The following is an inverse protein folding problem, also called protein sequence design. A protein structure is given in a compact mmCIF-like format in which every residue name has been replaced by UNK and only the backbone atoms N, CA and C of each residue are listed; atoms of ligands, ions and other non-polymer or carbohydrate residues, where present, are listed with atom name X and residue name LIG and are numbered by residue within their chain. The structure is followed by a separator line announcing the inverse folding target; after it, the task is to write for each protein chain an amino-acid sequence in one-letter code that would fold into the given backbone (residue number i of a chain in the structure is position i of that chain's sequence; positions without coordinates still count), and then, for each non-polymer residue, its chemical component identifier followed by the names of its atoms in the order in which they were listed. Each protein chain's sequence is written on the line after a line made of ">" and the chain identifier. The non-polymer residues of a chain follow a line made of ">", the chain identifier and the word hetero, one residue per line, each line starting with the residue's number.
data_IF_864318324398
#
_entry.id   IF_864318324398
#
_cell.length_a   1.000
_cell.length_b   1.000
_cell.length_c   1.000
_cell.angle_alpha   90.00
_cell.angle_beta   90.00
_cell.angle_gamma   90.00
#
_symmetry.space_group_name_H-M   'P 1'
#
loop_
_entity.id
_entity.type
_entity.pdbx_description
1 polymer ?
#
# COMPACT_ATOMS: atom_id res chain seq x y z
N UNK A 1 -23.64 -19.24 3.82
CA UNK A 1 -23.20 -19.03 5.61
C UNK A 1 -22.22 -20.32 5.78
N UNK A 2 -22.21 -22.07 5.28
CA UNK A 2 -21.81 -22.60 5.65
C UNK A 2 -19.62 -22.31 5.57
N UNK A 3 -19.77 -21.83 4.22
CA UNK A 3 -18.29 -21.37 3.73
C UNK A 3 -17.63 -21.01 4.98
N UNK A 4 -18.24 -19.45 5.56
CA UNK A 4 -17.67 -19.63 6.39
C UNK A 4 -17.73 -19.72 7.81
N UNK A 5 -18.58 -20.92 8.00
CA UNK A 5 -18.34 -21.21 9.75
C UNK A 5 -17.24 -22.49 8.92
N UNK A 6 -16.96 -23.02 8.17
CA UNK A 6 -15.98 -23.89 7.86
C UNK A 6 -14.16 -22.86 7.76
N UNK A 7 -14.61 -22.26 7.73
CA UNK A 7 -13.44 -21.26 7.34
C UNK A 7 -12.79 -21.02 8.78
N UNK A 8 -13.88 -20.50 9.59
CA UNK A 8 -13.60 -20.41 10.98
C UNK A 8 -13.16 -21.29 11.73
N UNK A 9 -13.58 -22.46 11.59
CA UNK A 9 -13.66 -23.66 12.26
C UNK A 9 -11.91 -23.96 12.06
N UNK A 10 -11.37 -24.26 10.89
CA UNK A 10 -9.81 -24.15 10.08
C UNK A 10 -8.69 -23.48 10.64
N UNK A 11 -9.48 -21.99 10.69
CA UNK A 11 -8.13 -21.38 11.39
C UNK A 11 -8.42 -21.54 12.71
N UNK A 12 -9.66 -21.22 13.37
CA UNK A 12 -9.51 -21.73 14.93
C UNK A 12 -8.56 -23.06 14.96
N UNK A 13 -9.31 -24.15 14.54
CA UNK A 13 -7.62 -25.51 14.94
C UNK A 13 -6.56 -24.80 14.67
N UNK A 14 -6.00 -24.08 13.59
CA UNK A 14 -4.79 -24.17 13.37
C UNK A 14 -4.00 -22.70 14.64
N UNK A 15 -5.30 -21.80 15.24
CA UNK A 15 -4.77 -20.86 15.98
C UNK A 15 -4.06 -22.42 17.32
N UNK A 16 -5.20 -23.00 17.93
CA UNK A 16 -4.74 -23.62 18.55
C UNK A 16 -3.86 -24.62 18.91
N UNK A 17 -3.41 -25.07 17.23
CA UNK A 17 -2.40 -25.50 16.75
C UNK A 17 -1.15 -24.74 17.15
N UNK A 18 -0.72 -23.56 17.27
CA UNK A 18 0.11 -22.43 17.28
C UNK A 18 0.34 -22.37 18.80
N UNK A 19 -0.83 -22.37 19.40
CA UNK A 19 -0.84 -22.14 21.09
C UNK A 19 0.23 -23.53 21.77
N UNK A 20 0.71 -24.81 21.11
CA UNK A 20 1.19 -26.00 21.59
C UNK A 20 2.23 -25.57 21.10
N UNK A 21 3.35 -24.43 20.32
CA UNK A 21 4.32 -24.25 19.91
C UNK A 21 5.06 -23.41 21.19
N UNK A 22 6.42 -23.47 21.06
CA UNK A 22 7.57 -22.98 22.09
C UNK A 22 7.24 -21.14 21.93
N UNK A 23 7.47 -20.09 23.14
CA UNK A 23 7.10 -18.93 22.96
C UNK A 23 8.49 -18.58 22.98
N UNK A 24 8.61 -17.65 21.85
CA UNK A 24 9.13 -16.11 22.44
C UNK A 24 8.61 -15.25 23.51
N UNK A 25 9.60 -14.88 24.30
CA UNK A 25 9.05 -14.46 25.71
C UNK A 25 7.60 -15.46 26.44
N UNK A 26 8.13 -16.31 26.71
CA UNK A 26 6.86 -17.05 27.30
C UNK A 26 5.73 -16.20 28.65
N UNK A 27 6.77 -15.49 29.62
CA UNK A 27 6.61 -14.77 30.40
C UNK A 27 5.51 -13.35 30.21
N UNK A 28 5.69 -13.07 28.51
CA UNK A 28 5.07 -11.59 28.41
C UNK A 28 3.04 -12.14 28.10
N UNK A 29 2.68 -11.51 28.72
CA UNK A 29 1.15 -11.44 28.19
C UNK A 29 1.02 -9.86 27.54
N UNK A 30 0.16 -10.49 26.64
CA UNK A 30 -0.15 -9.40 25.75
C UNK A 30 -1.31 -8.30 26.47
N UNK A 31 -2.91 -8.91 27.43
CA UNK A 31 -2.73 -8.17 27.71
C UNK A 31 -2.64 -7.59 29.25
N UNK A 32 -1.44 -8.01 29.87
CA UNK A 32 -0.78 -7.45 30.77
C UNK A 32 0.02 -5.75 30.16
N UNK A 33 0.69 -6.29 29.26
CA UNK A 33 1.72 -5.32 28.68
C UNK A 33 1.14 -4.11 27.65
N UNK A 34 -0.49 -4.54 27.43
CA UNK A 34 -1.52 -3.66 26.77
C UNK A 34 -1.66 -2.87 27.61
N UNK A 35 -2.32 -3.33 29.32
CA UNK A 35 -2.39 -2.69 30.18
C UNK A 35 -1.60 -1.72 31.37
N UNK A 36 -0.35 -2.28 30.92
CA UNK A 36 0.68 -0.95 31.41
C UNK A 36 1.45 -0.05 30.39
N UNK A 37 1.10 -0.26 29.15
CA UNK A 37 0.68 0.85 28.42
C UNK A 37 -0.43 1.45 28.14
N UNK A 38 -1.52 1.30 28.76
CA UNK A 38 -2.38 2.08 29.17
C UNK A 38 -3.54 1.62 28.27
N UNK A 39 -3.57 0.79 27.39
CA UNK A 39 -4.38 0.49 26.03
C UNK A 39 -5.65 -0.82 26.49
N UNK A 40 -6.72 -0.44 27.30
CA UNK A 40 -7.52 -1.36 27.70
C UNK A 40 -7.86 -2.56 26.91
N UNK A 41 -8.57 -3.83 27.16
CA UNK A 41 -8.60 -4.74 26.33
C UNK A 41 -9.97 -4.59 25.25
N UNK A 42 -11.04 -3.36 25.36
CA UNK A 42 -11.59 -2.50 24.38
C UNK A 42 -10.99 -2.58 23.14
N UNK A 43 -9.83 -1.25 23.80
CA UNK A 43 -8.69 -1.04 22.37
C UNK A 43 -8.08 -1.81 21.75
N UNK A 44 -8.10 -3.02 22.19
CA UNK A 44 -7.51 -4.45 21.64
C UNK A 44 -8.65 -5.24 20.76
N UNK A 45 -9.80 -5.09 21.16
CA UNK A 45 -10.38 -5.70 20.11
C UNK A 45 -11.52 -4.94 18.79
N UNK A 46 -11.41 -3.69 19.11
CA UNK A 46 -11.33 -2.36 18.38
C UNK A 46 -10.57 -2.20 16.98
N UNK A 47 -9.32 -2.34 17.43
CA UNK A 47 -8.10 -2.57 16.62
C UNK A 47 -8.58 -3.98 15.74
N UNK A 48 -8.36 -4.75 16.56
CA UNK A 48 -8.89 -6.49 15.93
C UNK A 48 -9.49 -6.14 14.90
N UNK A 49 -10.88 -5.54 15.43
CA UNK A 49 -11.87 -5.47 14.49
C UNK A 49 -11.63 -4.85 13.10
N UNK A 50 -11.04 -3.86 13.12
CA UNK A 50 -10.06 -2.44 12.24
C UNK A 50 -9.35 -3.82 11.33
N UNK A 51 -8.78 -4.98 11.91
CA UNK A 51 -7.76 -5.38 10.86
C UNK A 51 -8.32 -6.40 10.59
N UNK A 52 -9.34 -7.35 11.02
CA UNK A 52 -10.39 -7.80 10.35
C UNK A 52 -11.18 -7.04 8.88
N UNK A 53 -10.98 -6.10 9.37
CA UNK A 53 -12.33 -5.48 7.97
C UNK A 53 -11.01 -5.43 6.91
N UNK A 54 -9.77 -4.55 7.50
CA UNK A 54 -8.53 -4.44 6.26
C UNK A 54 -8.56 -5.44 5.81
N UNK A 55 -8.26 -7.21 6.22
CA UNK A 55 -8.01 -8.32 5.98
C UNK A 55 -9.27 -8.85 4.75
N UNK A 56 -10.01 -7.86 4.46
CA UNK A 56 -11.68 -8.11 4.37
C UNK A 56 -12.39 -9.61 4.66
N UNK A 57 -12.46 -9.38 5.89
CA UNK A 57 -13.09 -10.83 6.89
C UNK A 57 -14.32 -10.29 7.33
N UNK A 58 -15.05 -11.34 7.35
CA UNK A 58 -16.44 -10.70 7.90
C UNK A 58 -16.47 -10.75 9.41
N UNK A 59 -17.14 -9.66 9.78
CA UNK A 59 -16.65 -9.29 11.76
C UNK A 59 -16.77 -10.38 12.66
N UNK A 60 -17.15 -11.45 12.21
CA UNK A 60 -17.56 -12.52 13.21
C UNK A 60 -16.20 -13.41 13.48
N UNK A 61 -14.99 -12.66 12.40
CA UNK A 61 -13.61 -13.19 12.52
C UNK A 61 -12.99 -12.61 13.61
N UNK A 62 -13.69 -11.41 13.71
CA UNK A 62 -12.73 -10.88 14.80
C UNK A 62 -12.13 -11.41 16.42
N UNK A 63 -12.24 -12.23 16.90
CA UNK A 63 -12.04 -12.90 18.18
C UNK A 63 -10.73 -13.92 17.29
N UNK A 64 -11.05 -14.57 15.89
CA UNK A 64 -9.86 -15.09 15.42
C UNK A 64 -8.28 -14.21 15.34
N UNK A 65 -8.61 -12.90 14.56
CA UNK A 65 -7.79 -11.96 14.34
C UNK A 65 -7.25 -11.37 15.93
N UNK A 66 -7.83 -11.13 16.97
CA UNK A 66 -7.21 -11.20 18.20
C UNK A 66 -6.56 -12.14 18.68
N UNK A 67 -6.93 -13.52 18.77
CA UNK A 67 -6.53 -14.83 19.02
C UNK A 67 -4.76 -15.00 18.49
N UNK A 68 -4.42 -14.33 16.70
CA UNK A 68 -3.94 -14.68 16.05
C UNK A 68 -2.57 -13.86 16.31
N UNK A 69 -2.97 -12.78 16.99
CA UNK A 69 -1.92 -11.76 17.69
C UNK A 69 -1.32 -12.37 19.25
N UNK A 70 -2.13 -13.10 20.04
CA UNK A 70 -2.12 -13.42 21.10
C UNK A 70 -0.71 -14.71 21.55
N UNK A 71 -0.67 -15.54 19.77
CA UNK A 71 -0.39 -16.42 19.41
C UNK A 71 1.16 -15.57 18.22
N UNK A 72 1.36 -14.83 18.25
CA UNK A 72 1.90 -14.30 17.10
C UNK A 72 3.55 -14.44 17.39
N UNK A 73 3.62 -14.48 19.09
CA UNK A 73 5.50 -15.02 19.69
C UNK A 73 5.72 -16.09 19.22
N UNK A 74 4.92 -17.00 18.59
CA UNK A 74 5.08 -18.49 18.28
C UNK A 74 5.49 -18.54 16.97
N UNK A 75 5.57 -17.35 16.21
CA UNK A 75 6.25 -17.38 14.47
C UNK A 75 7.25 -16.68 14.39
N UNK A 76 8.51 -17.31 14.14
CA UNK A 76 9.79 -16.55 13.72
C UNK A 76 10.21 -15.98 12.53
N UNK A 77 10.22 -14.62 12.70
CA UNK A 77 10.87 -13.26 11.52
C UNK A 77 11.58 -13.53 11.41
N UNK A 78 12.41 -13.08 9.61
CA UNK A 78 13.85 -12.80 9.71
C UNK A 78 13.45 -11.34 8.96
N UNK A 79 14.56 -10.53 9.33
CA UNK A 79 14.09 -9.30 8.33
C UNK A 79 15.41 -9.39 7.69
N UNK A 80 16.10 -9.48 6.46
CA UNK A 80 17.05 -8.78 5.39
C UNK A 80 16.73 -7.37 5.31
N UNK A 81 18.04 -6.83 5.06
CA UNK A 81 18.20 -5.15 4.63
C UNK A 81 18.99 -5.08 3.31
N UNK A 82 18.55 -4.81 2.18
CA UNK A 82 19.23 -5.37 0.59
C UNK A 82 19.58 -3.39 0.53
N UNK A 83 19.64 -3.42 -0.92
CA UNK A 83 19.71 -1.96 -1.43
C UNK A 83 18.27 -0.87 -1.11
N UNK A 84 18.72 -0.50 0.21
CA UNK A 84 17.66 -0.02 0.32
C UNK A 84 17.64 1.70 0.86
N UNK A 85 17.09 2.05 1.77
CA UNK A 85 16.47 3.47 2.46
C UNK A 85 16.12 3.56 4.01
N UNK A 86 15.78 2.04 4.54
CA UNK A 86 15.30 1.68 5.59
C UNK A 86 13.61 2.27 5.65
N UNK A 87 13.15 3.27 4.89
CA UNK A 87 11.95 3.51 4.98
C UNK A 87 10.53 2.86 4.94
N UNK A 88 11.22 1.22 4.66
CA UNK A 88 9.64 0.04 5.57
C UNK A 88 10.43 -0.33 6.74
N UNK A 89 10.89 -0.58 7.30
CA UNK A 89 11.47 -0.72 8.55
C UNK A 89 10.86 0.78 9.40
N UNK A 90 11.38 1.87 9.01
CA UNK A 90 10.62 3.16 9.72
C UNK A 90 9.05 3.23 9.47
N UNK A 91 8.41 3.24 8.51
CA UNK A 91 7.20 2.80 8.26
C UNK A 91 6.42 1.85 9.36
N UNK A 92 7.41 0.74 9.81
CA UNK A 92 6.82 0.10 10.56
C UNK A 92 6.68 0.49 11.66
N UNK A 93 8.02 1.12 12.48
CA UNK A 93 8.23 1.82 13.70
C UNK A 93 7.18 2.92 13.85
N UNK A 94 6.69 3.47 12.81
CA UNK A 94 5.60 4.67 12.71
C UNK A 94 4.35 3.80 13.40
N UNK A 95 4.09 2.91 13.88
CA UNK A 95 2.90 2.01 14.22
C UNK A 95 2.95 3.18 15.69
N UNK A 96 2.19 4.29 15.94
CA UNK A 96 1.76 5.33 16.98
C UNK A 96 2.33 4.15 18.11
N UNK A 97 2.84 5.03 19.48
CA UNK A 97 3.50 4.44 20.87
C UNK A 97 1.98 5.06 21.86
N UNK A 98 1.75 3.88 22.69
CA UNK A 98 1.54 3.03 22.43
C UNK A 98 0.49 2.11 21.15
N UNK A 99 0.65 1.97 20.22
CA UNK A 99 -0.56 0.84 18.87
C UNK A 99 -0.44 -0.62 19.09
N UNK A 100 -1.17 -0.76 18.75
CA UNK A 100 -1.59 -2.71 18.78
C UNK A 100 -0.54 -3.00 18.17
N UNK A 101 -0.46 -2.41 16.67
CA UNK A 101 0.68 -2.82 15.62
C UNK A 101 2.52 -2.78 16.58
N UNK A 102 2.81 -1.73 17.08
CA UNK A 102 3.81 -2.04 17.61
C UNK A 102 4.30 -2.86 18.65
N UNK A 103 3.05 -3.13 19.68
CA UNK A 103 3.12 -4.20 20.83
C UNK A 103 2.95 -5.77 19.91
N UNK A 104 2.10 -5.46 18.54
CA UNK A 104 2.43 -6.76 17.84
C UNK A 104 4.26 -7.41 17.47
N UNK A 105 4.90 -5.97 17.01
CA UNK A 105 6.31 -6.50 16.59
C UNK A 105 7.30 -6.88 17.92
N UNK A 106 6.81 -6.21 19.19
CA UNK A 106 7.11 -7.00 20.46
C UNK A 106 6.76 -8.34 21.14
N UNK A 107 5.61 -8.75 20.30
CA UNK A 107 5.52 -10.19 20.33
C UNK A 107 5.84 -10.92 19.42
N UNK A 108 5.89 -10.32 18.35
CA UNK A 108 6.15 -11.42 16.94
C UNK A 108 7.81 -11.96 17.60
N UNK A 109 8.19 -12.95 16.76
CA UNK A 109 9.59 -13.59 17.39
C UNK A 109 10.61 -13.41 15.99
N UNK A 110 10.85 -11.88 16.65
CA UNK A 110 11.90 -11.30 15.56
C UNK A 110 12.86 -11.51 15.80
N UNK A 111 13.43 -12.59 15.04
CA UNK A 111 15.11 -13.57 15.22
C UNK A 111 16.11 -12.45 14.35
N UNK A 112 15.47 -12.19 13.86
CA UNK A 112 17.05 -10.82 13.25
C UNK A 112 16.05 -9.70 12.23
N UNK A 113 16.75 -9.04 12.40
CA UNK A 113 16.60 -6.98 12.11
C UNK A 113 17.48 -6.57 12.50
N UNK A 114 18.48 -5.86 11.27
CA UNK A 114 19.62 -5.68 11.46
C UNK A 114 19.41 -4.04 12.46
N UNK A 115 18.62 -3.13 12.15
CA UNK A 115 17.75 -1.73 12.54
C UNK A 115 18.22 -1.60 13.79
N UNK A 116 17.18 -2.55 14.73
CA UNK A 116 17.35 -2.73 15.67
C UNK A 116 17.54 -4.19 16.93
N UNK A 117 18.12 -4.62 16.19
CA UNK A 117 18.86 -5.97 17.18
C UNK A 117 19.88 -5.43 18.10
N UNK A 118 20.66 -6.31 18.98
CA UNK A 118 21.49 -6.02 20.00
C UNK A 118 22.91 -6.03 19.45
N UNK A 119 22.90 -7.47 18.96
CA UNK A 119 24.15 -8.13 18.35
C UNK A 119 24.83 -7.38 17.17
N UNK A 120 25.83 -7.24 16.73
CA UNK A 120 26.54 -6.72 15.44
C UNK A 120 27.61 -7.51 15.28
N UNK A 121 28.57 -6.92 14.07
CA UNK A 121 29.72 -7.80 13.25
C UNK A 121 29.05 -9.43 13.63
N UNK A 122 30.07 -10.59 13.79
CA UNK A 122 30.20 -11.43 13.78
C UNK A 122 28.98 -12.20 14.49
N UNK A 123 28.46 -12.05 15.89
CA UNK A 123 27.39 -12.10 16.66
C UNK A 123 26.24 -11.53 15.73
N UNK A 124 26.16 -10.89 14.95
CA UNK A 124 24.63 -10.88 13.92
C UNK A 124 24.67 -11.86 13.57
N UNK A 125 25.92 -12.17 12.60
CA UNK A 125 25.63 -12.75 11.65
C UNK A 125 26.03 -14.51 12.45
N UNK A 126 26.27 -14.53 13.73
CA UNK A 126 25.88 -15.93 14.09
C UNK A 126 24.58 -15.51 14.32
N UNK A 127 23.50 -14.54 14.94
CA UNK A 127 22.15 -14.94 15.38
C UNK A 127 21.26 -14.93 13.85
N UNK A 128 21.96 -14.60 12.88
CA UNK A 128 21.49 -15.10 11.81
C UNK A 128 21.30 -16.01 11.26
N UNK A 129 22.41 -16.91 11.36
CA UNK A 129 22.59 -18.46 11.49
C UNK A 129 22.12 -19.57 12.34
N UNK A 130 21.78 -19.03 13.51
CA UNK A 130 21.31 -19.56 14.77
C UNK A 130 19.81 -19.33 14.28
N UNK A 131 18.99 -18.30 13.65
CA UNK A 131 17.64 -17.97 13.43
C UNK A 131 16.95 -18.67 12.58
N UNK A 132 18.14 -19.09 11.31
CA UNK A 132 17.58 -19.68 10.28
C UNK A 132 17.82 -21.01 10.52
N UNK A 133 18.93 -22.08 11.24
CA UNK A 133 19.15 -23.53 11.57
C UNK A 133 17.55 -24.14 12.33
N UNK A 134 17.72 -22.87 13.66
CA UNK A 134 16.99 -23.40 14.65
C UNK A 134 14.86 -22.96 13.89
N UNK A 135 14.78 -22.27 13.02
CA UNK A 135 13.76 -22.27 13.17
C UNK A 135 12.99 -23.13 11.38
N UNK A 136 14.22 -23.74 10.76
CA UNK A 136 14.29 -24.14 9.85
C UNK A 136 12.76 -24.58 9.13
N UNK A 137 12.37 -24.42 7.80
CA UNK A 137 11.10 -24.37 7.28
C UNK A 137 9.75 -23.59 8.39
N UNK A 138 10.25 -23.09 9.24
CA UNK A 138 9.00 -22.70 9.98
C UNK A 138 8.76 -21.16 10.57
N UNK A 139 9.84 -20.19 9.70
CA UNK A 139 10.11 -18.34 9.62
C UNK A 139 9.49 -18.05 8.52
N UNK A 140 8.88 -16.85 8.68
CA UNK A 140 8.92 -16.33 7.59
C UNK A 140 9.94 -15.33 7.42
N UNK A 141 10.16 -15.36 6.11
CA UNK A 141 11.55 -14.30 5.58
C UNK A 141 10.35 -12.78 5.28
N UNK A 142 10.96 -11.50 5.46
CA UNK A 142 11.17 -10.64 4.98
C UNK A 142 12.34 -9.73 4.83
N UNK A 143 11.92 -9.46 3.65
CA UNK A 143 13.47 -8.84 2.40
C UNK A 143 12.49 -7.63 2.60
N UNK A 144 13.80 -6.48 2.81
CA UNK A 144 13.75 -5.05 2.29
C UNK A 144 14.74 -4.54 1.33
N UNK A 145 14.55 -3.78 0.73
CA UNK A 145 15.67 -3.51 -0.35
C UNK A 145 15.62 -4.47 -1.92
N UNK A 146 15.90 -3.74 -2.80
CA UNK A 146 16.59 -4.21 -4.16
C UNK A 146 18.23 -5.17 -4.00
N UNK A 147 18.08 -6.20 -5.19
CA UNK A 147 19.50 -6.88 -4.89
C UNK A 147 20.16 -7.07 -6.30
N UNK A 148 21.58 -6.22 -6.20
CA UNK A 148 22.28 -6.40 -6.98
C UNK A 148 22.19 -7.42 -7.81
N UNK A 149 22.38 -7.93 -9.17
CA UNK A 149 22.64 -9.27 -9.55
C UNK A 149 23.65 -8.99 -10.74
N UNK A 150 24.39 -9.82 -10.51
CA UNK A 150 25.84 -10.02 -11.55
C UNK A 150 26.66 -8.90 -11.57
N UNK A 151 26.35 -8.18 -10.06
CA UNK A 151 26.90 -6.82 -10.12
C UNK A 151 27.03 -6.73 -8.50
N UNK A 152 27.15 -7.91 -7.65
CA UNK A 152 27.11 -8.14 -6.14
C UNK A 152 27.74 -7.77 -5.42
N UNK A 153 29.00 -7.00 -5.62
CA UNK A 153 29.62 -6.28 -5.20
C UNK A 153 29.74 -5.12 -4.69
N UNK A 154 28.58 -4.70 -5.04
CA UNK A 154 27.77 -3.38 -4.53
C UNK A 154 26.94 -3.70 -3.37
N UNK A 155 26.69 -4.87 -2.90
CA UNK A 155 26.10 -4.62 -1.94
C UNK A 155 26.32 -6.25 -0.80
N UNK A 156 27.37 -6.34 0.18
CA UNK A 156 27.85 -7.38 1.17
C UNK A 156 27.47 -6.99 2.42
N UNK A 157 26.98 -8.02 3.57
CA UNK A 157 26.16 -7.96 4.63
C UNK A 157 26.89 -8.67 5.05
N UNK A 158 27.04 -8.79 6.47
CA UNK A 158 27.44 -9.37 7.67
C UNK A 158 28.80 -9.08 8.11
N UNK A 159 29.42 -9.62 9.11
CA UNK A 159 31.01 -9.51 9.20
C UNK A 159 31.77 -10.32 7.83
N UNK A 160 31.28 -11.33 7.85
CA UNK A 160 31.74 -12.27 6.72
C UNK A 160 31.74 -11.81 5.30
N UNK A 161 31.20 -10.46 4.99
CA UNK A 161 31.08 -9.70 3.70
C UNK A 161 30.29 -10.46 2.82
N UNK A 162 29.20 -11.08 3.29
CA UNK A 162 28.46 -12.18 2.22
C UNK A 162 27.51 -11.28 1.11
N UNK A 163 26.97 -11.72 0.24
CA UNK A 163 26.79 -10.99 -1.07
C UNK A 163 25.43 -10.45 -0.82
N UNK A 164 24.58 -9.38 -1.00
CA UNK A 164 22.83 -9.85 -0.47
C UNK A 164 22.32 -11.13 -1.17
N UNK A 165 22.34 -10.78 -2.41
CA UNK A 165 21.99 -11.99 -3.13
C UNK A 165 22.11 -13.38 -2.75
N UNK A 166 23.48 -13.89 -1.70
CA UNK A 166 23.54 -15.13 -1.33
C UNK A 166 22.48 -15.17 -0.22
N UNK A 167 22.21 -13.89 1.10
CA UNK A 167 21.77 -13.98 2.02
C UNK A 167 20.43 -14.37 1.34
N UNK A 168 19.99 -13.80 0.53
CA UNK A 168 18.44 -14.00 0.31
C UNK A 168 18.72 -15.10 -0.08
N UNK A 169 19.16 -16.12 -0.62
CA UNK A 169 19.39 -17.45 -1.43
C UNK A 169 19.38 -18.35 -0.04
N UNK A 170 20.43 -17.78 0.87
CA UNK A 170 20.90 -19.01 2.06
C UNK A 170 19.26 -18.87 3.00
N UNK A 171 18.94 -17.55 3.40
CA UNK A 171 17.65 -17.06 4.12
C UNK A 171 16.25 -17.94 3.35
N UNK A 172 16.07 -17.24 2.28
CA UNK A 172 15.03 -18.00 1.57
C UNK A 172 14.55 -19.77 1.33
N UNK A 173 16.06 -20.51 1.33
CA UNK A 173 15.72 -21.88 1.05
C UNK A 173 14.95 -22.29 2.05
N UNK A 174 14.91 -22.04 3.60
CA UNK A 174 13.92 -22.58 5.05
C UNK A 174 12.88 -21.99 5.07
N UNK A 175 12.94 -20.84 4.66
CA UNK A 175 11.65 -19.89 4.66
C UNK A 175 10.11 -20.77 4.36
N UNK A 176 9.29 -20.78 5.26
CA UNK A 176 7.97 -20.81 5.35
C UNK A 176 7.05 -20.22 4.31
N UNK A 177 7.18 -18.97 4.67
CA UNK A 177 7.04 -17.52 3.42
C UNK A 177 7.45 -16.28 3.49
N UNK A 178 7.41 -16.03 2.16
CA UNK A 178 8.39 -14.80 1.99
C UNK A 178 8.03 -13.79 1.44
N UNK A 179 8.11 -12.76 2.10
CA UNK A 179 7.40 -11.42 1.90
C UNK A 179 8.61 -10.17 1.56
N UNK A 180 8.28 -9.63 0.22
CA UNK A 180 9.21 -8.52 -0.84
C UNK A 180 8.37 -7.39 0.40
N UNK A 181 9.25 -6.60 0.96
CA UNK A 181 8.51 -5.30 1.79
C UNK A 181 8.91 -4.27 0.98
N UNK A 182 8.14 -3.51 0.68
CA UNK A 182 8.26 -2.26 -0.53
C UNK A 182 8.68 -2.64 -1.81
N UNK A 183 8.86 -1.38 -2.75
CA UNK A 183 8.59 -1.60 -3.91
C UNK A 183 10.43 -1.94 -4.37
N UNK A 184 11.27 -1.81 -3.49
CA UNK A 184 12.18 -2.03 -4.01
C UNK A 184 12.58 -3.62 -3.49
N UNK A 185 12.08 -4.14 -2.98
CA UNK A 185 12.22 -5.87 -3.55
C UNK A 185 11.28 -6.50 -4.26
N UNK A 186 9.94 -5.46 -4.10
CA UNK A 186 8.94 -6.22 -5.12
C UNK A 186 9.08 -6.15 -6.17
N UNK A 187 9.66 -4.50 -7.11
CA UNK A 187 10.21 -4.98 -8.57
C UNK A 187 11.38 -3.50 -8.66
N UNK A 188 12.22 -3.77 -7.56
CA UNK A 188 13.30 -3.05 -7.68
C UNK A 188 13.85 -1.99 -7.25
N UNK A 189 12.51 -0.98 -7.03
CA UNK A 189 13.02 0.43 -6.47
C UNK A 189 13.18 1.26 -6.88
N UNK A 190 14.22 2.29 -6.21
CA UNK A 190 14.52 3.55 -7.20
C UNK A 190 15.96 2.97 -7.29
N UNK A 191 17.10 2.33 -7.27
CA UNK A 191 18.08 2.08 -7.38
C UNK A 191 18.02 1.52 -8.57
N UNK A 192 16.70 0.46 -9.56
CA UNK A 192 16.62 -0.01 -10.20
C UNK A 192 16.10 1.34 -11.34
N UNK A 193 16.06 1.87 -11.11
CA UNK A 193 14.96 3.23 -12.27
C UNK A 193 16.07 3.49 -13.27
N UNK A 194 16.36 3.75 -14.33
CA UNK A 194 17.05 4.00 -15.26
C UNK A 194 18.51 4.78 -14.48
N UNK A 195 19.12 5.19 -14.96
CA UNK A 195 20.38 3.47 -15.99
C UNK A 195 20.50 2.35 -15.22
N UNK A 196 20.03 2.21 -14.02
CA UNK A 196 20.14 1.03 -12.86
C UNK A 196 21.59 0.59 -12.87
N UNK A 197 22.37 1.18 -12.07
CA UNK A 197 24.28 1.22 -12.32
C UNK A 197 24.66 0.21 -11.28
N UNK A 198 23.97 -0.37 -10.28
CA UNK A 198 24.06 -1.31 -9.61
C UNK A 198 23.06 -2.97 -10.18
N UNK A 199 22.62 -2.82 -11.13
CA UNK A 199 21.65 -4.12 -11.76
C UNK A 199 20.82 -4.79 -10.47
N UNK A 200 20.53 -3.50 -9.83
CA UNK A 200 19.40 -3.77 -9.06
C UNK A 200 18.64 -4.71 -9.33
N UNK A 201 17.79 -5.06 -8.85
CA UNK A 201 16.34 -6.64 -9.12
C UNK A 201 15.87 -6.75 -8.05
N UNK A 202 14.38 -7.37 -8.38
CA UNK A 202 13.53 -7.65 -7.46
C UNK A 202 13.98 -8.88 -7.14
N UNK A 203 13.55 -9.30 -5.29
CA UNK A 203 13.68 -10.47 -5.33
C UNK A 203 13.57 -11.69 -5.72
N UNK A 204 12.03 -11.44 -6.74
CA UNK A 204 11.33 -12.73 -7.51
C UNK A 204 12.91 -13.29 -8.94
N UNK A 205 13.98 -12.32 -8.36
CA UNK A 205 14.71 -12.38 -9.76
C UNK A 205 16.05 -13.23 -9.05
N UNK A 206 16.25 -13.42 -7.62
CA UNK A 206 17.12 -14.29 -6.97
C UNK A 206 16.75 -15.53 -6.57
N UNK A 207 15.42 -15.69 -5.85
CA UNK A 207 14.91 -16.95 -5.64
C UNK A 207 13.98 -17.50 -6.12
N UNK A 208 14.15 -18.78 -6.21
CA UNK A 208 12.93 -19.34 -6.92
C UNK A 208 12.18 -20.42 -5.77
N UNK A 209 11.49 -19.78 -4.96
CA UNK A 209 10.37 -19.63 -4.29
C UNK A 209 8.97 -18.78 -4.23
N UNK A 210 7.75 -19.17 -4.54
CA UNK A 210 6.74 -17.86 -4.01
C UNK A 210 6.99 -17.00 -3.13
N UNK A 211 6.64 -16.07 -4.00
CA UNK A 211 6.84 -14.40 -3.36
C UNK A 211 5.32 -13.65 -2.92
N UNK A 212 5.14 -13.31 -1.69
CA UNK A 212 3.96 -12.14 -1.69
C UNK A 212 4.74 -10.86 -1.92
N UNK A 213 4.42 -10.00 -2.97
CA UNK A 213 5.06 -8.84 -2.63
C UNK A 213 3.81 -7.44 -1.90
N UNK A 214 4.59 -6.85 -1.50
CA UNK A 214 4.24 -5.54 -0.31
C UNK A 214 4.36 -4.18 -0.91
N UNK A 215 4.28 -4.07 -2.16
CA UNK A 215 4.87 -3.11 -2.56
C UNK A 215 4.39 -1.08 -1.75
N UNK A 216 5.11 -0.33 -1.78
CA UNK A 216 4.76 0.66 -1.41
C UNK A 216 6.47 1.39 -1.12
N UNK A 217 6.41 2.33 -1.18
CA UNK A 217 7.32 3.64 -0.81
C UNK A 217 7.18 4.54 0.22
N UNK A 218 7.29 4.04 1.61
CA UNK A 218 7.04 2.78 2.01
C UNK A 218 5.92 2.24 1.99
N UNK A 219 5.87 1.00 2.01
CA UNK A 219 4.23 -0.03 2.20
C UNK A 219 3.16 0.79 4.13
N UNK A 220 2.37 0.66 3.95
CA UNK A 220 1.81 1.00 4.93
C UNK A 220 1.83 -0.15 6.18
N UNK A 221 2.42 0.40 7.26
CA UNK A 221 2.62 -0.79 8.67
C UNK A 221 1.02 -1.76 8.68
N UNK A 222 0.04 -1.43 8.69
CA UNK A 222 -1.14 -2.08 8.19
C UNK A 222 -0.97 -3.15 6.88
N UNK A 223 -0.44 -2.84 5.99
CA UNK A 223 0.16 -3.44 4.68
C UNK A 223 1.05 -4.42 5.55
N UNK A 224 1.62 -4.46 5.88
CA UNK A 224 3.02 -5.69 6.80
C UNK A 224 2.47 -6.28 7.93
N UNK A 225 2.04 -5.40 8.42
CA UNK A 225 1.23 -6.54 10.04
C UNK A 225 -0.22 -6.94 9.81
N UNK A 226 -1.31 -7.03 8.70
CA UNK A 226 -2.06 -7.58 8.06
C UNK A 226 -1.29 -9.08 7.26
N UNK A 227 -0.54 -8.77 6.33
CA UNK A 227 0.20 -9.75 6.01
C UNK A 227 0.61 -11.10 6.87
N UNK A 228 1.60 -10.47 7.89
CA UNK A 228 2.04 -11.54 8.81
C UNK A 228 0.53 -12.38 9.65
N UNK A 229 -0.39 -11.16 9.94
CA UNK A 229 -1.42 -11.95 10.09
C UNK A 229 -1.92 -12.45 9.49
N UNK A 230 -2.26 -12.82 8.33
CA UNK A 230 -3.17 -13.51 7.63
C UNK A 230 -1.78 -14.77 7.03
N UNK A 231 -0.85 -15.07 7.29
CA UNK A 231 -0.15 -16.15 7.58
C UNK A 231 -0.10 -16.81 8.47
N UNK A 232 -0.82 -15.80 9.89
CA UNK A 232 -0.79 -16.71 11.15
C UNK A 232 -2.26 -17.39 11.29
N UNK A 233 -3.16 -16.99 10.63
CA UNK A 233 -4.58 -17.43 10.51
C UNK A 233 -4.54 -18.19 9.76
N UNK A 234 -4.34 -17.83 8.44
CA UNK A 234 -4.32 -19.02 7.17
C UNK A 234 -3.80 -20.36 7.30
N UNK A 235 -2.18 -19.73 7.62
CA UNK A 235 -1.31 -20.48 7.12
C UNK A 235 -0.76 -21.09 5.56
N UNK A 236 -1.11 -19.59 4.99
CA UNK A 236 -1.08 -19.77 3.11
C UNK A 236 -1.45 -18.34 3.14
N UNK A 237 -0.45 -17.74 1.63
CA UNK A 237 -0.71 -16.82 0.91
C UNK A 237 -2.23 -16.44 0.87
N UNK A 238 -2.27 -15.46 1.37
CA UNK A 238 -3.73 -14.41 0.21
C UNK A 238 -3.90 -14.61 -0.71
N UNK A 239 -5.34 -14.57 -1.29
CA UNK A 239 -5.53 -14.38 -2.96
C UNK A 239 -4.25 -13.22 -3.56
N UNK A 240 -3.60 -13.00 -4.77
CA UNK A 240 -2.42 -12.31 -4.63
C UNK A 240 -2.63 -12.41 -6.16
N UNK A 241 -2.85 -10.75 -6.74
CA UNK A 241 -3.05 -10.37 -8.63
C UNK A 241 -1.79 -10.84 -8.85
N UNK A 242 -1.44 -10.08 -10.40
CA UNK A 242 -0.40 -10.39 -11.66
C UNK A 242 1.02 -10.29 -10.77
N UNK A 243 1.13 -9.23 -9.95
CA UNK A 243 1.87 -8.73 -9.44
C UNK A 243 2.43 -9.43 -7.80
N UNK A 244 1.70 -10.64 -7.58
CA UNK A 244 1.86 -11.50 -6.84
C UNK A 244 1.45 -10.40 -5.43
N UNK A 245 0.90 -9.42 -5.49
CA UNK A 245 -0.33 -8.33 -4.53
C UNK A 245 -1.21 -8.84 -3.70
N UNK A 246 -0.92 -8.72 -1.95
CA UNK A 246 -2.40 -9.18 -1.75
C UNK A 246 -3.32 -8.04 -2.23
N UNK A 247 -4.46 -9.21 -2.71
CA UNK A 247 -6.06 -8.13 -3.31
C UNK A 247 -6.50 -7.67 -2.45
N UNK A 248 -6.43 -7.93 -1.12
CA UNK A 248 -7.44 -7.01 0.22
C UNK A 248 -6.87 -5.93 0.06
N UNK A 249 -5.41 -5.71 -0.33
CA UNK A 249 -4.62 -4.29 0.17
C UNK A 249 -4.52 -3.42 -1.07
N UNK A 250 -4.43 -4.55 -2.41
CA UNK A 250 -3.86 -3.95 -3.46
C UNK A 250 -4.74 -4.09 -4.95
N UNK A 251 -6.03 -5.04 -4.41
CA UNK A 251 -7.01 -5.08 -5.64
C UNK A 251 -7.64 -4.13 -5.87
N UNK A 252 -7.74 -3.10 -5.38
CA UNK A 252 -8.54 -1.64 -5.96
C UNK A 252 -7.19 -0.30 -6.16
N UNK A 253 -7.53 0.19 -7.34
CA UNK A 253 -7.04 1.27 -7.64
C UNK A 253 -7.29 2.36 -6.41
N UNK A 254 -6.54 3.19 -6.28
CA UNK A 254 -6.72 4.47 -5.51
C UNK A 254 -7.76 5.39 -6.01
N UNK A 255 -7.41 6.31 -7.24
CA UNK A 255 -8.21 6.81 -7.68
C UNK A 255 -10.04 5.54 -7.36
N UNK A 256 -10.31 4.91 -7.62
CA UNK A 256 -11.55 3.89 -7.30
C UNK A 256 -12.00 4.02 -5.80
N UNK A 257 -11.21 4.96 -4.89
CA UNK A 257 -11.54 5.40 -3.33
C UNK A 257 -11.33 6.46 -2.98
N UNK A 258 -10.77 6.86 -4.10
CA UNK A 258 -10.13 8.43 -3.48
C UNK A 258 -11.54 9.52 -3.54
N UNK A 259 -11.58 10.31 -2.33
CA UNK A 259 -12.63 11.28 -1.78
C UNK A 259 -12.88 12.29 -2.35
N UNK A 260 -11.75 12.70 -3.41
CA UNK A 260 -11.80 13.67 -4.44
C UNK A 260 -12.67 13.42 -5.57
N UNK A 261 -12.99 12.20 -5.51
CA UNK A 261 -13.05 11.20 -7.27
C UNK A 261 -14.74 12.24 -7.70
N UNK A 262 -15.57 12.56 -6.55
CA UNK A 262 -16.58 13.92 -7.39
C UNK A 262 -16.42 14.60 -7.79
N UNK A 263 -15.09 15.70 -7.44
CA UNK A 263 -14.69 16.49 -8.44
C UNK A 263 -13.70 15.88 -10.16
N UNK A 264 -13.32 15.33 -10.08
CA UNK A 264 -12.71 14.09 -10.82
C UNK A 264 -13.77 14.23 -11.69
N UNK A 265 -15.08 13.51 -11.71
CA UNK A 265 -16.03 13.28 -12.27
C UNK A 265 -16.56 14.62 -12.85
N UNK A 266 -16.93 15.23 -12.10
CA UNK A 266 -17.23 16.66 -12.71
C UNK A 266 -16.82 17.57 -13.34
N UNK A 267 -14.79 17.30 -13.63
CA UNK A 267 -14.85 18.51 -14.06
C UNK A 267 -14.10 19.38 -13.15
N UNK A 268 -13.80 19.37 -12.14
CA UNK A 268 -13.27 20.33 -11.25
C UNK A 268 -11.66 19.76 -10.97
N UNK A 269 -10.99 20.52 -11.83
CA UNK A 269 -9.24 20.07 -11.14
C UNK A 269 -8.63 21.24 -10.95
N UNK A 270 -7.62 20.96 -9.91
CA UNK A 270 -6.67 22.11 -9.56
C UNK A 270 -6.04 22.26 -10.59
N UNK A 271 -5.40 23.29 -11.24
CA UNK A 271 -4.60 23.95 -12.30
C UNK A 271 -3.12 24.41 -12.13
N UNK A 272 -3.07 24.62 -11.08
CA UNK A 272 -1.98 24.55 -10.66
C UNK A 272 -1.42 24.87 -9.20
N UNK A 273 -0.62 24.56 -8.18
CA UNK A 273 -0.54 24.47 -6.72
C UNK A 273 -0.38 25.29 -6.01
N UNK A 274 -1.68 25.97 -5.13
CA UNK A 274 -2.08 27.02 -4.89
C UNK A 274 -2.91 27.99 -5.27
N UNK A 275 -3.97 27.57 -6.22
CA UNK A 275 -4.95 28.11 -7.07
C UNK A 275 -6.16 27.71 -5.82
N UNK A 276 -6.93 28.75 -6.36
CA UNK A 276 -8.21 28.19 -5.24
C UNK A 276 -9.36 27.27 -5.61
N UNK A 277 -9.13 26.28 -6.51
CA UNK A 277 -9.16 25.00 -6.89
C UNK A 277 -8.96 23.89 -5.73
N UNK A 278 -6.96 24.18 -5.67
CA UNK A 278 -6.50 23.74 -4.76
C UNK A 278 -6.89 23.98 -3.36
N UNK A 279 -7.14 25.37 -3.10
CA UNK A 279 -7.99 25.61 -1.67
C UNK A 279 -9.18 24.65 -0.85
N UNK A 280 -10.00 24.47 -2.53
CA UNK A 280 -11.38 24.17 -2.14
C UNK A 280 -10.97 22.33 -2.33
N UNK A 281 -10.06 21.75 -2.63
CA UNK A 281 -9.89 20.23 -2.27
C UNK A 281 -9.78 19.46 -3.60
N UNK A 282 -10.17 20.26 -4.92
CA UNK A 282 -10.42 19.49 -6.22
C UNK A 282 -9.65 18.62 -6.95
N UNK A 283 -9.81 18.15 -7.48
CA UNK A 283 -9.24 17.03 -8.29
C UNK A 283 -7.67 17.45 -8.60
N UNK A 284 -6.59 16.54 -8.27
CA UNK A 284 -5.46 16.46 -8.70
C UNK A 284 -4.96 15.64 -9.83
N UNK A 285 -5.51 15.39 -10.73
CA UNK A 285 -5.31 14.94 -11.90
C UNK A 285 -4.41 15.70 -13.12
N UNK A 286 -5.11 17.05 -13.18
CA UNK A 286 -4.18 18.13 -13.96
C UNK A 286 -2.52 18.62 -13.53
N UNK A 287 -2.24 17.91 -12.34
CA UNK A 287 -1.17 18.15 -11.49
C UNK A 287 -0.54 16.95 -11.54
N UNK A 288 -0.91 16.00 -12.20
CA UNK A 288 0.04 14.15 -12.56
C UNK A 288 -0.57 13.44 -11.57
N UNK A 289 -1.45 13.73 -11.04
CA UNK A 289 -1.73 12.57 -9.98
C UNK A 289 -2.32 10.74 -10.58
N UNK A 290 -1.64 9.95 -10.60
CA UNK A 290 -0.90 8.98 -10.86
C UNK A 290 -2.21 7.85 -10.14
N UNK A 291 -3.09 8.17 -9.37
CA UNK A 291 -4.15 7.62 -8.51
C UNK A 291 -5.13 6.36 -9.37
N UNK A 292 -5.23 7.05 -10.54
CA UNK A 292 -6.21 6.12 -11.44
C UNK A 292 -5.31 4.79 -12.16
N UNK A 293 -4.16 4.59 -11.88
CA UNK A 293 -3.04 3.79 -12.09
C UNK A 293 -2.56 3.13 -11.39
N UNK A 294 -2.67 3.34 -10.20
CA UNK A 294 -2.04 2.84 -9.30
C UNK A 294 -3.03 1.90 -8.50
N UNK A 295 -2.54 1.06 -7.89
CA UNK A 295 -3.16 -0.15 -6.72
C UNK A 295 -2.57 0.32 -5.47
N UNK A 296 -3.24 0.19 -4.29
CA UNK A 296 -3.14 0.95 -3.42
C UNK A 296 -4.51 1.29 -2.13
N UNK A 297 -4.33 0.85 -0.96
CA UNK A 297 -5.10 0.86 0.15
C UNK A 297 -5.08 2.82 1.06
N UNK A 298 -4.28 3.15 0.83
CA UNK A 298 -3.79 4.49 1.04
C UNK A 298 -5.11 5.38 1.17
N UNK A 299 -5.81 5.72 0.36
CA UNK A 299 -7.06 6.43 0.52
C UNK A 299 -8.39 5.93 1.65
N UNK A 300 -7.86 4.69 2.13
CA UNK A 300 -8.86 4.26 3.03
C UNK A 300 -8.17 4.29 4.63
N UNK A 301 -6.76 3.25 4.59
CA UNK A 301 -6.11 3.23 5.74
C UNK A 301 -5.44 4.34 6.13
N UNK A 302 -5.16 5.22 5.28
CA UNK A 302 -3.92 6.24 5.34
C UNK A 302 -2.81 6.54 5.45
N UNK A 303 -2.01 7.14 6.35
CA UNK A 303 -0.56 7.23 6.38
C UNK A 303 -0.53 8.04 8.28
N UNK A 304 0.23 7.29 8.76
CA UNK A 304 0.16 7.61 10.40
C UNK A 304 -1.00 8.07 11.39
N UNK A 305 -1.50 6.52 11.67
CA UNK A 305 -2.76 6.64 12.63
C UNK A 305 -3.77 7.39 11.73
N UNK A 306 -3.97 6.98 10.42
CA UNK A 306 -5.07 7.67 9.66
C UNK A 306 -4.86 8.76 9.53
N UNK A 307 -3.99 9.92 9.60
CA UNK A 307 -3.98 11.21 9.84
C UNK A 307 -4.04 11.50 8.33
N UNK A 308 -3.13 11.05 7.22
CA UNK A 308 -3.37 11.66 5.99
C UNK A 308 -2.48 11.12 5.00
N UNK A 309 -2.77 11.34 4.05
CA UNK A 309 -2.15 10.68 2.87
C UNK A 309 -2.00 11.30 1.61
N UNK A 310 -1.33 11.27 0.22
CA UNK A 310 -0.56 12.21 -0.33
C UNK A 310 -1.40 13.22 -0.96
N UNK A 311 -2.44 12.56 -1.71
CA UNK A 311 -4.04 13.19 -2.10
C UNK A 311 -4.87 13.99 -0.77
N UNK A 312 -4.45 13.42 0.38
CA UNK A 312 -5.66 14.42 1.37
C UNK A 312 -4.67 15.10 1.79
N UNK A 313 -3.18 15.53 1.66
CA UNK A 313 -2.27 16.38 1.79
C UNK A 313 -1.88 17.51 0.40
N UNK A 314 -2.56 17.23 -0.12
CA UNK A 314 -2.98 18.28 -2.18
C UNK A 314 -1.64 18.04 -2.69
N UNK A 315 -1.25 16.74 -2.65
CA UNK A 315 -0.33 16.34 -3.70
C UNK A 315 -0.37 14.70 -4.27
N UNK A 316 -0.43 15.34 -5.57
CA UNK A 316 -0.93 13.97 -6.75
C UNK A 316 -0.28 12.48 -6.24
N UNK A 317 -0.95 11.01 -6.21
CA UNK A 317 -0.09 10.09 -6.03
C UNK A 317 0.80 10.16 -7.14
N UNK A 318 2.18 9.73 -6.70
CA UNK A 318 3.23 9.06 -7.89
C UNK A 318 3.29 7.72 -8.30
N UNK A 319 2.42 6.62 -7.84
CA UNK A 319 2.54 5.48 -8.23
C UNK A 319 3.32 4.71 -7.30
N UNK A 320 3.69 4.95 -6.41
CA UNK A 320 5.15 4.28 -6.06
C UNK A 320 4.86 2.88 -4.94
N UNK A 321 3.63 1.93 -5.70
CA UNK A 321 3.39 0.71 -5.17
C UNK A 321 2.88 -0.17 -6.78
N UNK A 322 3.55 0.26 -7.72
CA UNK A 322 3.56 0.08 -9.38
C UNK A 322 4.96 -0.32 -9.96
N UNK A 323 5.01 -1.55 -10.69
CA UNK A 323 5.87 -1.75 -10.91
C UNK A 323 6.73 -0.37 -11.59
N UNK A 324 8.39 -0.10 -12.00
CA UNK A 324 8.88 0.20 -12.54
C UNK A 324 8.64 2.36 -12.18
N UNK A 325 8.02 2.68 -11.27
CA UNK A 325 7.29 4.00 -11.24
C UNK A 325 7.63 4.90 -11.72
N UNK A 326 9.43 5.19 -11.15
CA UNK A 326 10.35 6.09 -11.65
C UNK A 326 10.41 6.51 -13.05
N UNK A 327 10.31 5.72 -14.04
CA UNK A 327 10.79 5.79 -15.06
C UNK A 327 9.02 6.06 -15.75
N UNK A 328 8.06 5.33 -15.51
CA UNK A 328 7.03 4.74 -16.41
C UNK A 328 5.81 6.00 -15.70
N UNK A 329 6.10 6.54 -14.91
CA UNK A 329 4.90 7.63 -14.01
C UNK A 329 5.51 8.93 -14.17
N UNK A 330 7.10 9.26 -14.22
CA UNK A 330 7.49 9.81 -14.19
C UNK A 330 7.28 11.05 -16.19
N UNK A 331 7.00 12.51 -15.78
CA UNK A 331 7.34 13.63 -14.69
C UNK A 331 6.11 12.89 -13.79
N UNK A 332 6.05 13.46 -12.38
CA UNK A 332 4.74 13.36 -11.72
C UNK A 332 3.90 14.16 -11.50
N UNK A 333 4.68 15.14 -12.06
CA UNK A 333 3.60 16.26 -12.16
C UNK A 333 2.88 17.20 -12.75
N UNK A 334 3.04 16.17 -14.14
CA UNK A 334 2.12 15.91 -15.25
C UNK A 334 1.20 14.66 -15.28
N UNK A 335 -0.35 15.00 -16.04
CA UNK A 335 -0.74 14.13 -16.48
C UNK A 335 -0.07 12.82 -17.57
N UNK A 336 -0.25 11.55 -17.27
CA UNK A 336 0.39 10.49 -18.14
C UNK A 336 -0.36 11.41 -19.60
N UNK A 337 0.61 11.24 -20.64
CA UNK A 337 0.97 12.01 -21.96
C UNK A 337 0.42 10.90 -23.38
N UNK A 338 0.48 9.43 -22.22
CA UNK A 338 0.17 8.40 -23.58
C UNK A 338 -1.07 8.36 -24.63
N UNK A 339 -1.36 8.80 -25.33
CA UNK A 339 -2.49 9.56 -26.11
C UNK A 339 -3.32 8.74 -26.06
N UNK A 340 -3.71 7.86 -25.32
CA UNK A 340 -4.64 6.53 -25.51
C UNK A 340 -6.06 6.63 -24.60
N UNK A 341 -5.86 7.42 -23.56
CA UNK A 341 -6.97 7.11 -22.51
C UNK A 341 -7.80 8.28 -22.02
N UNK A 342 -7.09 9.84 -22.75
CA UNK A 342 -8.09 10.82 -22.13
C UNK A 342 -9.12 11.16 -23.11
N UNK A 343 -9.45 10.54 -24.11
CA UNK A 343 -11.15 10.94 -24.08
C UNK A 343 -11.74 9.83 -24.54
N UNK A 344 -11.31 8.91 -23.57
CA UNK A 344 -12.41 7.84 -24.17
C UNK A 344 -13.01 7.10 -22.45
N UNK A 345 -11.99 7.60 -21.04
CA UNK A 345 -12.80 6.50 -20.10
C UNK A 345 -13.41 7.12 -19.08
N UNK A 346 -13.91 8.54 -19.26
CA UNK A 346 -15.30 8.94 -18.36
C UNK A 346 -16.31 9.31 -19.78
N UNK A 347 -17.58 8.84 -19.73
CA UNK A 347 -18.53 9.01 -20.19
C UNK A 347 -18.88 10.28 -21.06
N UNK A 348 -18.17 11.34 -20.42
CA UNK A 348 -17.90 12.65 -20.96
C UNK A 348 -16.27 13.04 -21.35
N UNK A 349 -15.93 12.29 -22.19
CA UNK A 349 -14.70 12.54 -22.87
C UNK A 349 -13.72 13.02 -22.45
N UNK A 350 -13.47 12.65 -21.23
CA UNK A 350 -12.61 13.49 -19.56
C UNK A 350 -12.60 15.27 -19.06
N UNK A 351 -13.71 15.83 -19.73
CA UNK A 351 -14.18 16.94 -19.23
C UNK A 351 -14.77 16.76 -18.10
N UNK A 352 -15.62 16.00 -17.84
CA UNK A 352 -16.68 15.76 -16.28
C UNK A 352 -17.78 16.21 -16.90
N UNK A 353 -19.04 15.43 -15.81
CA UNK A 353 -20.46 15.79 -16.07
C UNK A 353 -20.97 17.17 -16.10
N UNK A 354 -20.60 17.78 -15.08
CA UNK A 354 -21.13 18.99 -15.15
C UNK A 354 -20.42 20.04 -15.78
N UNK A 355 -18.98 19.93 -16.08
CA UNK A 355 -18.51 21.14 -17.18
C UNK A 355 -19.08 20.45 -18.76
N UNK A 356 -19.67 19.29 -18.83
CA UNK A 356 -20.38 19.35 -20.13
C UNK A 356 -21.47 19.76 -20.07
N UNK A 357 -22.23 19.48 -18.76
CA UNK A 357 -23.37 20.16 -19.23
C UNK A 357 -23.63 22.08 -18.72
N UNK A 358 -22.68 22.29 -18.58
CA UNK A 358 -22.40 23.66 -18.01
C UNK A 358 -22.05 24.71 -19.55
N UNK A 359 -20.89 23.37 -20.02
CA UNK A 359 -20.63 24.17 -21.63
C UNK A 359 -22.12 23.77 -22.55
N UNK A 360 -23.02 23.11 -22.20
CA UNK A 360 -23.99 22.67 -23.03
C UNK A 360 -25.20 23.71 -22.89
N UNK A 361 -25.32 24.05 -21.61
CA UNK A 361 -25.97 25.22 -20.79
C UNK A 361 -25.71 26.66 -21.24
N UNK A 362 -24.62 26.80 -21.62
CA UNK A 362 -23.90 28.25 -21.89
C UNK A 362 -23.99 28.18 -23.41
N UNK A 363 -23.95 27.34 -24.05
CA UNK A 363 -24.07 27.37 -25.70
C UNK A 363 -26.08 27.63 -26.04
N UNK A 364 -26.57 26.88 -25.39
CA UNK A 364 -27.81 27.43 -25.47
C UNK A 364 -28.63 28.75 -24.94
N UNK A 365 -28.13 28.98 -23.38
CA UNK A 365 -28.54 30.50 -23.33
C UNK A 365 -28.05 31.25 -24.21
N UNK A 366 -26.90 31.00 -24.70
CA UNK A 366 -26.69 31.98 -26.01
C UNK A 366 -27.20 32.13 -27.01
N UNK A 367 -27.19 31.16 -27.96
CA UNK A 367 -27.81 30.85 -28.74
C UNK A 367 -29.37 31.33 -28.60
N UNK A 368 -29.83 30.71 -27.65
CA UNK A 368 -31.55 31.66 -27.42
C UNK A 368 -31.51 33.25 -27.23
N UNK A 369 -30.38 33.83 -26.25
CA UNK A 369 -30.34 35.05 -26.16
C UNK A 369 -30.02 35.98 -27.96
N UNK A 370 -29.41 34.96 -28.11
CA UNK A 370 -29.22 35.90 -29.71
C UNK A 370 -30.08 35.99 -30.25
N UNK A 371 -31.28 34.48 -30.22
CA UNK A 371 -32.07 34.87 -31.18
C UNK A 371 -33.53 35.85 -31.02
N UNK A 372 -33.48 35.86 -29.83
CA UNK A 372 -34.43 36.54 -28.71
C UNK A 372 -34.36 38.21 -29.60
N UNK A 373 -32.72 38.50 -29.36
CA UNK A 373 -32.23 39.88 -29.83
C UNK A 373 -32.42 39.73 -31.63
N UNK A 374 -32.17 38.86 -32.46
CA UNK A 374 -32.49 38.94 -33.73
C UNK A 374 -33.73 39.50 -33.89
N UNK A 375 -34.45 38.50 -33.05
CA UNK A 375 -36.33 38.43 -33.69
C UNK A 375 -36.99 40.14 -33.20
N UNK A 376 -36.13 40.83 -31.72
CA UNK A 376 -36.90 41.67 -31.46
C UNK A 376 -36.21 42.81 -32.30
N UNK A 377 -34.87 42.55 -32.67
CA UNK A 377 -34.39 43.84 -33.74
C UNK A 377 -35.08 43.74 -35.45
N UNK A 378 -35.53 42.32 -35.72
CA UNK A 378 -36.54 42.19 -36.61
C UNK A 378 -38.06 42.61 -36.43
N UNK A 379 -38.68 42.61 -35.76
CA UNK A 379 -39.94 42.73 -35.23
C UNK A 379 -39.81 44.46 -34.93
N UNK A 380 -38.73 45.41 -34.96
CA UNK A 380 -39.09 46.76 -35.18
C UNK A 380 -38.95 46.94 -36.38
N UNK A 381 -38.00 46.53 -37.14
CA UNK A 381 -37.62 46.98 -38.41
C UNK A 381 -38.77 46.17 -39.56
N UNK A 382 -39.95 45.71 -39.03
CA UNK A 382 -40.97 45.34 -39.58
C UNK A 382 -42.03 45.96 -39.00
N UNK A 383 -41.61 46.23 -37.63
CA UNK A 383 -43.20 47.80 -37.47
C UNK A 383 -43.03 48.95 -37.81
N UNK A 384 -42.07 49.34 -38.53
CA UNK A 384 -41.71 50.66 -38.52
C UNK A 384 -41.72 50.23 -40.28
N UNK A 385 -41.67 49.26 -41.19
CA UNK A 385 -42.43 49.27 -42.75
C UNK A 385 -44.12 49.32 -42.29
N UNK A 386 -44.55 49.26 -41.62
CA UNK A 386 -46.22 48.92 -41.62
C UNK A 386 -46.66 50.14 -40.86
N UNK A 387 -45.92 51.43 -40.41
CA UNK A 387 -46.23 52.73 -40.58
C UNK A 387 -46.35 53.31 -41.47
N UNK A 388 -45.43 52.94 -42.70
CA UNK A 388 -45.37 53.82 -43.49
C UNK A 388 -45.98 53.00 -44.74
N UNK A 389 -46.81 52.99 -45.01
CA UNK A 389 -48.02 51.81 -46.13
C UNK A 389 -49.08 52.91 -45.91
#
# INVERSE_FOLDING_TARGET
>A
MQSHSRLFKTISTRLNRLTSLNAHNEHKNIHAELTKKGLSRRDFMKWAGAMTATLALPASFTPLTAKAVEVANRMPVIWLHMAECTGCSESLLRSEDPSIDSIIFDYINLEYHETIMVASGYQADHSLEQAITKHKGNYILMVEGGIPQGTEYFLTVGAEGRTGAEECRRAAKYAKAILAIGTCSSFGGVQAAYPNPSNAQPLSKIIDKPIINVPGCPPSEKNIVGCVLYLLMFGTAPRLDAYNRPTWAYGRRIHDLCERRGHFDAGEFVQHFGDENAKNGFCLYKMGCKGPYTFNNCSKLRFNSHTNWPIGAGHGCIGCSEPNFWDTMSPFEEPISNRLITPLTSAFGGLGADKVADSVGIVALSAAGIGIAMHALLSNFSKDKNEQA
#
